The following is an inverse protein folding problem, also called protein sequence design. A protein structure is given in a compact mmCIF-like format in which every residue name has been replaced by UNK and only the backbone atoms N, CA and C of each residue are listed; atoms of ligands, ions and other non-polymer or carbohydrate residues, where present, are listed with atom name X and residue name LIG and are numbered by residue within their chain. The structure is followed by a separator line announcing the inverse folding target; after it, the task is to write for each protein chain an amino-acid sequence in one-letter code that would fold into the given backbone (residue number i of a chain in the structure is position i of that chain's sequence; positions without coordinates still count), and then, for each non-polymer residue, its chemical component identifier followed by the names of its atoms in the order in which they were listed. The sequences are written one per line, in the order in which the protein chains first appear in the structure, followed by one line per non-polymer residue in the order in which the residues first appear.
data_IF_005892485199
#
_entry.id   IF_005892485199
#
_cell.length_a   1.000
_cell.length_b   1.000
_cell.length_c   1.000
_cell.angle_alpha   90.00
_cell.angle_beta   90.00
_cell.angle_gamma   90.00
#
_symmetry.space_group_name_H-M   'P 1'
#
loop_
_entity.id
_entity.type
_entity.pdbx_description
1 polymer ?
#
# COMPACT_ATOMS: atom_id res chain seq x y z
N UNK A 1 -4.97 -7.26 35.21
CA UNK A 1 -3.87 -6.98 36.25
C UNK A 1 -2.57 -7.66 34.94
N UNK A 2 -2.16 -7.01 34.17
CA UNK A 2 -1.50 -7.55 33.15
C UNK A 2 -1.25 -8.83 32.89
N UNK A 3 -1.39 -9.24 31.26
CA UNK A 3 -0.75 -10.19 30.47
C UNK A 3 -0.06 -9.61 29.07
N UNK A 4 0.92 -9.51 29.72
CA UNK A 4 2.25 -9.30 28.68
C UNK A 4 3.75 -10.01 29.11
N UNK A 5 3.91 -11.39 29.44
CA UNK A 5 5.12 -11.78 29.19
C UNK A 5 5.86 -11.24 27.90
N UNK A 6 6.40 -10.45 27.29
CA UNK A 6 7.83 -10.93 26.74
C UNK A 6 8.52 -11.20 27.75
N UNK A 7 9.25 -12.26 26.80
CA UNK A 7 10.39 -13.36 27.62
C UNK A 7 11.80 -12.20 27.71
N UNK A 8 12.32 -11.97 28.79
CA UNK A 8 12.98 -11.20 29.07
C UNK A 8 14.23 -11.93 28.76
N UNK A 9 14.99 -11.40 27.91
CA UNK A 9 16.47 -12.09 27.58
C UNK A 9 17.54 -12.00 28.67
N UNK A 10 17.50 -13.39 28.90
CA UNK A 10 18.00 -13.95 30.31
C UNK A 10 19.73 -12.82 30.10
N UNK A 11 20.17 -12.86 31.43
CA UNK A 11 21.17 -11.79 31.70
C UNK A 11 22.19 -12.04 31.25
N UNK A 12 23.00 -13.44 30.51
CA UNK A 12 24.20 -13.80 30.42
C UNK A 12 24.21 -13.08 28.73
N UNK A 13 23.12 -13.09 28.30
CA UNK A 13 23.13 -12.65 26.71
C UNK A 13 22.61 -11.34 26.58
N UNK A 14 22.66 -10.25 27.69
CA UNK A 14 22.21 -8.90 27.51
C UNK A 14 23.50 -8.47 28.03
N UNK A 15 24.61 -9.47 29.18
CA UNK A 15 25.69 -8.87 29.10
C UNK A 15 27.13 -9.36 27.93
N UNK A 16 26.56 -10.43 27.05
CA UNK A 16 27.64 -10.77 25.94
C UNK A 16 27.58 -9.61 25.06
N UNK A 17 26.11 -8.91 24.61
CA UNK A 17 26.09 -8.06 23.98
C UNK A 17 26.53 -7.04 24.09
N UNK A 18 26.76 -6.31 25.14
CA UNK A 18 27.61 -5.35 26.23
C UNK A 18 28.87 -5.86 25.87
N UNK A 19 29.52 -6.72 25.77
CA UNK A 19 30.91 -7.21 25.72
C UNK A 19 31.64 -7.24 24.41
N UNK A 20 30.70 -7.55 23.48
CA UNK A 20 31.28 -7.66 21.86
C UNK A 20 31.67 -6.19 21.44
N UNK A 21 31.66 -5.26 21.73
CA UNK A 21 31.84 -3.68 20.96
C UNK A 21 32.67 -2.56 21.58
N UNK A 22 33.71 -2.83 21.11
CA UNK A 22 34.23 -1.77 21.63
C UNK A 22 33.45 -0.56 21.48
N UNK A 23 33.42 0.14 22.82
CA UNK A 23 32.57 1.79 22.25
C UNK A 23 33.63 2.54 21.69
N UNK A 24 33.17 2.69 20.13
CA UNK A 24 34.18 3.75 18.91
C UNK A 24 33.94 4.60 19.40
N UNK A 25 34.06 5.75 20.43
CA UNK A 25 33.98 7.07 20.54
C UNK A 25 34.11 8.09 19.08
N UNK A 26 32.52 8.53 19.47
CA UNK A 26 31.96 9.05 17.31
C UNK A 26 32.34 10.26 17.91
N UNK A 27 33.45 11.06 16.76
CA UNK A 27 34.00 12.53 17.55
C UNK A 27 32.74 13.24 17.43
N UNK A 28 32.70 14.27 18.41
CA UNK A 28 31.50 14.85 18.27
C UNK A 28 31.24 15.45 16.80
N UNK A 29 30.00 15.35 16.18
CA UNK A 29 29.60 15.95 15.13
C UNK A 29 28.81 17.45 15.47
N UNK A 30 29.39 18.45 15.25
CA UNK A 30 29.45 20.16 15.52
C UNK A 30 27.59 20.17 15.16
N UNK A 31 26.74 19.89 15.37
CA UNK A 31 25.43 20.71 15.94
C UNK A 31 24.85 19.62 17.01
N UNK A 32 24.92 20.19 17.97
CA UNK A 32 24.59 20.22 19.27
C UNK A 32 22.68 20.32 19.45
N UNK A 33 22.23 21.30 18.92
CA UNK A 33 20.94 21.59 18.90
C UNK A 33 19.87 20.26 18.34
N UNK A 34 20.23 19.83 17.40
CA UNK A 34 18.84 18.60 16.72
C UNK A 34 19.19 17.43 17.74
N UNK A 35 20.50 16.81 18.44
CA UNK A 35 20.37 15.79 19.24
C UNK A 35 19.89 15.62 20.73
N UNK A 36 19.61 16.87 20.83
CA UNK A 36 19.01 17.48 22.64
C UNK A 36 17.63 17.19 22.07
N UNK A 37 17.43 17.36 20.95
CA UNK A 37 15.70 17.32 20.73
C UNK A 37 15.37 15.66 20.86
N UNK A 38 15.87 14.60 19.80
CA UNK A 38 15.10 13.52 19.70
C UNK A 38 15.60 12.14 21.34
N UNK A 39 16.32 13.22 21.77
CA UNK A 39 16.68 11.51 23.67
C UNK A 39 15.56 12.14 24.38
N UNK A 40 15.58 14.09 24.40
CA UNK A 40 14.58 14.33 25.32
C UNK A 40 13.14 14.17 24.75
N UNK A 41 12.55 14.06 23.53
CA UNK A 41 11.83 13.69 23.12
C UNK A 41 10.92 12.15 23.44
N UNK A 42 11.92 11.21 23.07
CA UNK A 42 11.80 9.62 23.76
C UNK A 42 11.49 9.82 25.26
N UNK A 43 12.56 10.51 25.80
CA UNK A 43 12.54 10.57 27.72
C UNK A 43 11.23 11.08 28.17
N UNK A 44 10.15 12.26 27.49
CA UNK A 44 9.35 12.84 27.64
C UNK A 44 8.15 12.52 27.41
N UNK A 45 8.55 11.64 26.25
CA UNK A 45 7.52 10.76 25.58
C UNK A 45 6.06 9.96 26.07
N UNK A 46 6.10 10.42 27.23
CA UNK A 46 5.41 9.46 28.52
C UNK A 46 4.35 10.53 29.15
N UNK A 47 5.02 11.96 29.12
CA UNK A 47 4.81 13.58 29.99
C UNK A 47 3.07 14.04 29.83
N UNK A 48 2.66 13.45 28.41
CA UNK A 48 1.45 13.97 27.58
C UNK A 48 0.53 12.78 27.68
N UNK A 49 -0.13 11.97 27.87
CA UNK A 49 -0.72 10.68 28.11
C UNK A 49 -1.85 10.37 27.09
N UNK A 50 -2.13 11.58 26.62
CA UNK A 50 -3.07 11.30 25.43
C UNK A 50 -2.59 11.73 23.94
N UNK A 51 -1.68 12.06 24.22
CA UNK A 51 -0.51 12.75 22.52
C UNK A 51 0.02 11.65 22.04
N UNK A 52 0.83 10.71 23.00
CA UNK A 52 1.95 10.43 22.55
C UNK A 52 1.38 8.49 22.75
N UNK A 53 -0.18 8.30 23.42
CA UNK A 53 -0.36 7.19 23.55
C UNK A 53 -0.90 6.36 22.27
N UNK A 54 -2.25 7.44 21.81
CA UNK A 54 -3.13 7.55 20.93
C UNK A 54 -2.63 7.11 19.32
N UNK A 55 -0.90 8.02 19.04
CA UNK A 55 -0.54 8.14 18.03
C UNK A 55 0.49 6.65 17.69
N UNK A 56 0.96 6.19 18.75
CA UNK A 56 1.76 4.42 18.41
C UNK A 56 0.55 3.75 18.66
N UNK A 57 -0.47 3.57 19.52
CA UNK A 57 -1.73 2.82 19.25
C UNK A 57 -2.28 2.43 17.84
N UNK A 58 -3.28 3.42 17.79
CA UNK A 58 -3.38 3.78 16.26
C UNK A 58 -2.35 3.17 15.25
N UNK A 59 -1.09 3.40 15.53
CA UNK A 59 -0.23 2.81 14.28
C UNK A 59 -0.04 1.75 14.59
N UNK A 60 0.16 0.76 15.67
CA UNK A 60 -0.23 -0.61 15.84
C UNK A 60 -1.53 -0.96 15.75
N UNK A 61 -2.66 -0.70 15.95
CA UNK A 61 -3.79 -1.16 15.61
C UNK A 61 -3.38 -1.70 14.14
N UNK A 62 -3.23 -0.39 13.29
CA UNK A 62 -2.67 0.02 11.82
C UNK A 62 -2.03 -1.46 10.98
N UNK A 63 -0.78 -1.73 12.07
CA UNK A 63 0.17 -2.41 11.33
C UNK A 63 -0.09 -4.03 11.80
N UNK A 64 -0.94 -4.12 12.50
CA UNK A 64 -2.07 -5.34 13.16
C UNK A 64 -2.83 -5.88 12.30
N UNK A 65 -4.33 -4.70 11.33
CA UNK A 65 -4.70 -4.44 10.71
C UNK A 65 -4.10 -5.14 9.25
N UNK A 66 -3.15 -4.27 8.49
CA UNK A 66 -2.56 -4.71 7.83
C UNK A 66 -1.78 -5.59 7.41
N UNK A 67 -1.08 -6.21 8.41
CA UNK A 67 -0.11 -7.70 8.56
C UNK A 67 -1.43 -8.74 8.81
N UNK A 68 -2.45 -8.77 9.31
CA UNK A 68 -3.79 -9.65 9.43
C UNK A 68 -4.61 -9.74 8.13
N UNK A 69 -3.87 -8.95 7.11
CA UNK A 69 -5.41 -8.72 5.58
C UNK A 69 -4.35 -9.54 4.66
N UNK A 70 -3.21 -9.07 4.71
CA UNK A 70 -2.80 -9.07 3.42
C UNK A 70 -1.35 -10.62 3.29
N UNK A 71 -2.51 -11.38 2.07
CA UNK A 71 -1.19 -12.18 1.92
C UNK A 71 -0.59 -12.37 0.06
N UNK A 72 0.23 -11.61 -0.19
CA UNK A 72 0.81 -12.32 -1.66
C UNK A 72 0.17 -13.53 -1.95
N UNK A 73 -0.19 -13.37 -3.41
CA UNK A 73 -0.86 -15.02 -3.69
C UNK A 73 0.07 -15.37 -4.68
N UNK A 74 0.51 -16.30 -4.32
CA UNK A 74 2.23 -17.03 -4.74
C UNK A 74 1.33 -18.56 -5.73
N UNK A 75 1.69 -18.72 -7.14
CA UNK A 75 1.11 -20.13 -7.41
C UNK A 75 1.89 -21.08 -6.86
N UNK A 76 0.96 -22.24 -5.83
CA UNK A 76 1.99 -23.10 -5.54
C UNK A 76 0.95 -24.14 -4.79
N UNK A 77 0.86 -25.22 -4.81
CA UNK A 77 0.26 -26.19 -4.25
C UNK A 77 0.61 -26.13 -2.71
N UNK A 78 -0.65 -26.53 -1.91
CA UNK A 78 -0.67 -26.75 -0.33
C UNK A 78 0.40 -27.59 0.34
N UNK A 79 1.48 -27.38 0.02
CA UNK A 79 2.41 -28.61 0.91
C UNK A 79 3.83 -27.11 1.40
N UNK A 80 3.94 -27.65 2.52
CA UNK A 80 5.16 -27.03 3.47
C UNK A 80 5.64 -25.46 2.77
N UNK A 81 5.03 -24.18 3.37
CA UNK A 81 5.70 -23.18 3.19
C UNK A 81 6.69 -22.70 2.94
N UNK A 82 8.24 -22.77 2.16
CA UNK A 82 8.73 -22.83 2.39
C UNK A 82 9.57 -21.40 3.02
N UNK A 83 10.59 -21.32 3.64
CA UNK A 83 10.67 -20.38 4.46
C UNK A 83 11.42 -18.86 3.67
N UNK A 84 11.67 -19.14 2.26
CA UNK A 84 11.54 -18.10 1.14
C UNK A 84 10.46 -17.48 0.87
N UNK A 85 9.01 -18.29 0.93
CA UNK A 85 7.64 -17.98 0.54
C UNK A 85 7.39 -17.20 1.84
N UNK A 86 7.47 -17.60 3.16
CA UNK A 86 7.25 -16.73 4.66
C UNK A 86 8.03 -15.45 4.62
N UNK A 87 8.93 -15.74 4.35
CA UNK A 87 10.03 -14.29 4.31
C UNK A 87 9.59 -13.11 3.04
N UNK A 88 8.98 -13.80 1.77
CA UNK A 88 8.55 -12.97 1.04
C UNK A 88 7.01 -12.57 0.99
N UNK A 89 6.08 -13.26 1.80
CA UNK A 89 4.87 -12.55 2.18
C UNK A 89 5.51 -11.82 3.51
N UNK A 90 5.87 -11.63 4.23
CA UNK A 90 6.67 -10.42 5.52
C UNK A 90 6.88 -9.69 5.35
N UNK A 91 8.08 -9.86 4.01
CA UNK A 91 8.38 -8.26 3.27
C UNK A 91 7.31 -7.98 2.54
N UNK A 92 6.33 -8.35 1.80
CA UNK A 92 5.07 -8.16 1.66
C UNK A 92 3.88 -7.20 2.08
N UNK A 93 3.74 -7.58 3.27
CA UNK A 93 3.02 -6.70 4.49
C UNK A 93 3.84 -6.23 4.87
N UNK A 94 4.83 -6.08 5.55
CA UNK A 94 5.92 -4.52 6.11
C UNK A 94 5.87 -3.95 4.75
N UNK A 95 6.15 -3.81 3.16
CA UNK A 95 5.91 -2.82 2.43
C UNK A 95 4.85 -2.20 2.61
N UNK A 96 3.38 -2.80 2.67
CA UNK A 96 2.37 -2.63 2.38
C UNK A 96 1.94 -1.27 3.77
N UNK A 97 2.74 -1.74 5.03
CA UNK A 97 2.84 -0.73 6.15
C UNK A 97 3.26 0.35 6.40
N UNK A 98 4.38 0.26 5.31
CA UNK A 98 5.24 1.45 4.83
C UNK A 98 4.80 2.19 4.02
N UNK A 99 4.18 1.84 2.75
CA UNK A 99 3.55 2.46 1.86
C UNK A 99 2.17 2.97 2.59
N UNK A 100 1.40 2.68 3.28
CA UNK A 100 0.17 2.90 4.59
C UNK A 100 0.51 4.03 5.14
N UNK A 101 2.37 4.21 5.58
CA UNK A 101 2.77 5.43 6.30
C UNK A 101 3.62 6.41 5.29
N UNK A 102 3.58 5.73 4.13
CA UNK A 102 3.81 7.39 2.81
C UNK A 102 5.48 6.98 2.84
N UNK A 103 6.16 6.06 3.39
CA UNK A 103 7.37 6.09 3.27
C UNK A 103 7.59 5.27 2.17
N UNK A 104 7.62 5.65 1.08
CA UNK A 104 7.39 5.19 -0.19
C UNK A 104 8.93 4.60 -0.63
N UNK A 105 9.88 4.76 0.05
CA UNK A 105 11.13 4.37 -1.03
C UNK A 105 11.56 3.39 0.21
N UNK A 106 11.35 2.73 1.12
CA UNK A 106 11.30 1.95 1.99
C UNK A 106 10.64 0.51 1.70
N UNK A 107 9.55 1.39 1.22
CA UNK A 107 8.22 0.22 0.79
C UNK A 107 9.04 -0.22 -0.40
N UNK A 108 9.16 0.69 -1.10
CA UNK A 108 9.79 0.29 -2.76
C UNK A 108 10.64 -1.21 -2.23
N UNK A 109 12.09 -0.76 -1.62
CA UNK A 109 12.90 -1.67 -1.18
C UNK A 109 12.08 -3.26 -1.11
N UNK A 110 11.05 -2.78 -0.07
CA UNK A 110 10.49 -4.45 0.61
C UNK A 110 9.72 -5.20 -0.79
N UNK A 111 8.67 -4.36 -0.92
CA UNK A 111 8.29 -5.13 -2.58
C UNK A 111 9.00 -5.83 -3.53
N UNK A 112 9.84 -4.89 -3.73
CA UNK A 112 10.96 -5.82 -4.59
C UNK A 112 12.20 -6.25 -4.25
N UNK A 113 12.18 -6.63 -2.84
CA UNK A 113 12.60 -8.20 -2.50
C UNK A 113 11.76 -9.06 -2.17
N UNK A 114 10.36 -8.66 -1.67
CA UNK A 114 9.68 -9.78 -1.50
C UNK A 114 9.21 -10.48 -3.48
N UNK A 115 8.89 -9.41 -4.46
CA UNK A 115 9.24 -10.29 -5.52
C UNK A 115 10.06 -10.84 -5.90
N UNK A 116 11.66 -10.52 -5.47
CA UNK A 116 12.38 -11.19 -6.13
C UNK A 116 12.70 -12.77 -5.09
N UNK A 117 12.39 -12.42 -4.20
CA UNK A 117 11.86 -13.86 -3.26
C UNK A 117 11.26 -14.86 -3.80
N UNK A 118 9.63 -13.94 -3.70
CA UNK A 118 8.53 -14.88 -4.44
C UNK A 118 7.83 -13.75 -5.22
N UNK A 119 7.79 -14.35 -6.90
CA UNK A 119 7.71 -13.33 -7.71
C UNK A 119 5.66 -13.93 -7.77
N UNK A 120 5.02 -12.32 -7.73
CA UNK A 120 3.80 -12.51 -7.69
C UNK A 120 3.19 -10.91 -8.03
N UNK A 121 1.92 -10.85 -8.20
CA UNK A 121 1.58 -9.66 -9.24
C UNK A 121 1.30 -9.03 -8.10
N UNK A 122 0.55 -9.07 -6.50
CA UNK A 122 0.53 -8.18 -5.96
C UNK A 122 1.77 -7.46 -5.76
N UNK A 123 2.93 -7.80 -5.09
CA UNK A 123 4.36 -7.64 -5.11
C UNK A 123 4.74 -6.60 -5.99
N UNK A 124 4.57 -6.82 -7.59
CA UNK A 124 4.89 -5.95 -8.43
C UNK A 124 3.93 -4.65 -8.50
N UNK A 125 3.12 -5.03 -8.37
CA UNK A 125 1.90 -3.65 -8.51
C UNK A 125 1.39 -2.83 -7.15
N UNK A 126 2.16 -2.99 -6.01
CA UNK A 126 2.78 -2.70 -4.80
C UNK A 126 3.69 -1.59 -4.90
N UNK A 127 4.81 -2.42 -5.66
CA UNK A 127 5.87 -1.54 -6.32
C UNK A 127 6.17 -0.55 -6.99
N UNK A 128 5.03 -0.84 -8.40
CA UNK A 128 4.62 0.08 -8.93
C UNK A 128 3.75 1.60 -8.30
N UNK A 129 2.92 0.97 -7.59
CA UNK A 129 2.68 2.28 -6.31
C UNK A 129 3.38 3.41 -5.83
N UNK A 130 4.79 2.67 -5.93
CA UNK A 130 5.92 3.32 -4.99
C UNK A 130 6.20 4.69 -5.64
N UNK A 131 6.22 4.28 -7.11
CA UNK A 131 6.59 5.47 -8.11
C UNK A 131 5.87 6.75 -8.32
N UNK A 132 5.85 8.06 -8.67
CA UNK A 132 5.18 8.88 -9.13
C UNK A 132 4.63 8.34 -10.25
N UNK A 133 3.46 8.75 -10.55
CA UNK A 133 2.64 8.69 -11.90
C UNK A 133 3.29 9.06 -13.31
N UNK A 134 4.03 10.13 -12.98
CA UNK A 134 4.73 10.49 -14.04
C UNK A 134 6.22 9.92 -14.47
N UNK A 135 6.65 8.84 -13.48
CA UNK A 135 7.55 7.98 -14.10
C UNK A 135 7.30 6.43 -14.57
N UNK A 136 8.60 6.40 -15.32
CA UNK A 136 7.98 5.36 -16.29
C UNK A 136 8.44 3.51 -15.36
N UNK A 137 9.04 3.73 -14.58
CA UNK A 137 9.71 3.42 -13.58
C UNK A 137 7.95 2.37 -13.15
N UNK A 138 7.29 2.80 -12.95
CA UNK A 138 6.15 2.70 -11.97
C UNK A 138 5.50 1.81 -12.84
N UNK A 139 4.99 2.24 -14.76
CA UNK A 139 4.33 1.66 -15.22
C UNK A 139 5.12 0.68 -15.63
N UNK A 140 6.31 0.20 -15.64
CA UNK A 140 6.99 -0.96 -15.76
C UNK A 140 7.05 -2.14 -15.06
N UNK A 141 6.53 -1.73 -13.48
CA UNK A 141 6.10 -2.40 -12.36
C UNK A 141 4.96 -3.04 -12.49
N UNK A 142 3.88 -2.11 -13.23
CA UNK A 142 2.50 -2.23 -13.39
C UNK A 142 2.69 -3.49 -14.81
N UNK A 143 3.58 -3.04 -15.68
CA UNK A 143 3.16 -4.57 -16.67
C UNK A 143 3.99 -5.71 -15.99
N UNK A 144 5.05 -5.16 -15.07
CA UNK A 144 5.42 -6.84 -15.03
C UNK A 144 4.41 -7.59 -13.78
N UNK A 145 3.51 -6.88 -13.18
CA UNK A 145 2.10 -7.71 -12.57
C UNK A 145 1.65 -8.27 -13.34
N UNK A 146 0.85 -7.46 -14.77
CA UNK A 146 0.25 -8.26 -15.36
C UNK A 146 0.91 -9.09 -16.28
N UNK A 147 2.49 -9.44 -16.59
CA UNK A 147 3.11 -10.42 -16.55
C UNK A 147 3.03 -11.41 -16.29
N UNK A 148 3.05 -11.04 -14.48
CA UNK A 148 2.89 -12.38 -13.63
C UNK A 148 1.98 -13.14 -13.66
N UNK A 149 0.62 -12.20 -13.40
CA UNK A 149 -0.92 -12.54 -13.71
C UNK A 149 -1.64 -11.82 -14.92
N UNK A 150 -1.99 -12.20 -15.39
CA UNK A 150 -2.58 -11.26 -17.08
C UNK A 150 -4.04 -11.09 -16.20
N UNK A 151 -4.81 -12.39 -14.81
CA UNK A 151 -6.03 -11.96 -14.53
C UNK A 151 -5.93 -10.78 -13.16
N UNK A 152 -5.04 -10.37 -12.84
CA UNK A 152 -4.67 -9.78 -11.73
C UNK A 152 -5.37 -8.38 -11.57
N UNK A 153 -6.42 -7.83 -11.38
CA UNK A 153 -6.79 -6.57 -11.61
C UNK A 153 -6.59 -5.38 -11.77
N UNK A 154 -5.58 -5.74 -10.20
CA UNK A 154 -5.38 -4.24 -9.96
C UNK A 154 -4.00 -3.39 -11.09
N UNK A 155 -3.79 -4.04 -11.48
CA UNK A 155 -2.96 -3.46 -12.37
C UNK A 155 -3.11 -3.00 -13.51
N UNK A 156 -3.96 -3.60 -14.06
CA UNK A 156 -5.08 -3.01 -15.23
C UNK A 156 -5.38 -1.49 -14.48
N UNK A 157 -6.14 -1.19 -13.47
CA UNK A 157 -6.54 -0.14 -12.73
C UNK A 157 -5.43 1.00 -13.04
N UNK A 158 -4.32 0.85 -11.91
CA UNK A 158 -3.23 1.40 -11.93
C UNK A 158 -2.53 2.22 -13.29
N UNK A 159 -2.85 1.19 -14.21
CA UNK A 159 -2.05 1.83 -15.92
C UNK A 159 -3.13 2.91 -16.32
N UNK A 160 -4.27 2.60 -16.00
CA UNK A 160 -5.59 3.27 -16.57
C UNK A 160 -5.72 4.55 -16.03
N UNK A 161 -5.40 4.72 -14.44
CA UNK A 161 -5.54 5.87 -13.21
C UNK A 161 -4.23 6.59 -13.64
N UNK A 162 -3.05 6.02 -14.04
CA UNK A 162 -1.75 6.88 -14.03
C UNK A 162 -1.90 7.66 -15.62
N UNK A 163 -2.42 6.51 -16.61
CA UNK A 163 -3.20 7.41 -18.00
C UNK A 163 -4.22 8.37 -17.82
N UNK A 164 -5.29 8.86 -16.94
CA UNK A 164 -6.06 9.13 -16.67
C UNK A 164 -5.15 10.67 -16.07
N UNK A 165 -4.54 10.36 -14.97
CA UNK A 165 -3.58 11.67 -14.45
C UNK A 165 -3.31 12.56 -15.66
N UNK A 166 -2.36 11.87 -16.74
CA UNK A 166 -1.79 12.27 -17.57
C UNK A 166 -2.53 13.10 -18.78
N UNK A 167 -3.93 12.86 -18.53
CA UNK A 167 -4.76 13.82 -19.24
C UNK A 167 -5.55 12.56 -20.35
N UNK A 168 -4.92 11.46 -20.33
CA UNK A 168 -5.10 10.31 -21.43
C UNK A 168 -6.33 9.64 -21.52
N UNK A 169 -7.72 10.20 -20.97
CA UNK A 169 -8.94 9.49 -20.49
C UNK A 169 -9.31 8.59 -21.80
N UNK A 170 -9.17 8.57 -23.14
CA UNK A 170 -9.64 7.79 -24.26
C UNK A 170 -8.57 6.43 -24.23
N UNK A 171 -7.12 6.53 -23.78
CA UNK A 171 -6.44 5.49 -23.05
C UNK A 171 -6.78 4.74 -22.18
N UNK A 172 -7.11 5.43 -21.22
CA UNK A 172 -6.97 5.08 -19.80
C UNK A 172 -8.86 4.04 -20.19
N UNK A 173 -9.49 4.48 -20.29
CA UNK A 173 -10.77 3.29 -20.64
C UNK A 173 -10.68 1.98 -20.93
N UNK A 174 -9.97 1.75 -21.95
CA UNK A 174 -9.30 0.24 -22.51
C UNK A 174 -8.78 -0.71 -20.94
N UNK A 175 -7.58 0.55 -20.37
CA UNK A 175 -7.41 -0.35 -19.04
C UNK A 175 -8.35 -0.48 -17.75
N UNK A 176 -9.18 0.38 -17.53
CA UNK A 176 -10.47 0.54 -16.87
C UNK A 176 -11.33 -1.11 -17.47
N UNK A 177 -11.62 -1.39 -18.54
CA UNK A 177 -12.37 -2.62 -19.13
C UNK A 177 -11.52 -3.79 -18.56
N UNK A 178 -10.17 -4.00 -18.58
CA UNK A 178 -9.04 -4.74 -18.82
C UNK A 178 -9.63 -5.16 -17.09
N UNK A 179 -9.42 -4.23 -15.91
CA UNK A 179 -9.44 -4.19 -14.88
C UNK A 179 -10.83 -4.71 -14.17
N UNK A 180 -11.99 -4.43 -14.86
CA UNK A 180 -13.31 -4.95 -14.54
C UNK A 180 -13.35 -6.15 -15.48
N UNK A 181 -12.73 -6.37 -16.48
CA UNK A 181 -12.85 -8.10 -16.93
C UNK A 181 -11.77 -9.16 -16.14
N UNK A 182 -10.86 -8.60 -15.57
CA UNK A 182 -10.15 -9.37 -14.80
C UNK A 182 -10.63 -10.32 -13.68
N UNK A 183 -10.24 -11.31 -14.06
CA UNK A 183 -10.83 -12.89 -12.77
C UNK A 183 -10.63 -12.21 -11.69
N UNK A 184 -11.68 -12.32 -10.46
CA UNK A 184 -11.57 -12.26 -9.11
C UNK A 184 -11.03 -11.00 -8.69
N UNK A 185 -10.88 -9.97 -9.80
CA UNK A 185 -10.73 -8.82 -8.86
C UNK A 185 -11.49 -8.38 -7.75
N UNK A 186 -11.63 -8.08 -6.80
CA UNK A 186 -11.97 -7.43 -5.43
C UNK A 186 -12.49 -6.33 -5.64
N UNK A 187 -11.69 -5.37 -6.19
CA UNK A 187 -12.15 -3.99 -6.32
C UNK A 187 -12.46 -3.71 -7.68
N UNK A 188 -12.95 -4.05 -7.83
CA UNK A 188 -13.96 -3.94 -9.30
C UNK A 188 -14.90 -2.74 -9.34
N UNK A 189 -15.63 -2.12 -7.97
CA UNK A 189 -16.03 -0.74 -8.13
C UNK A 189 -15.14 0.11 -8.41
N UNK A 190 -14.40 0.10 -7.83
CA UNK A 190 -13.29 1.01 -8.22
C UNK A 190 -12.54 1.37 -9.69
N UNK A 191 -12.68 0.47 -10.34
CA UNK A 191 -12.41 0.35 -11.81
C UNK A 191 -13.44 0.91 -12.68
N UNK A 192 -14.85 1.02 -11.82
CA UNK A 192 -16.33 1.31 -12.54
C UNK A 192 -16.10 2.90 -11.94
N UNK A 193 -15.78 3.55 -10.88
CA UNK A 193 -15.78 4.59 -10.76
C UNK A 193 -14.35 5.25 -11.45
N UNK A 194 -13.54 4.94 -11.73
CA UNK A 194 -12.22 5.54 -12.96
C UNK A 194 -12.89 5.70 -13.97
N UNK A 195 -13.50 4.53 -14.62
CA UNK A 195 -14.66 4.90 -15.89
C UNK A 195 -14.85 5.40 -16.16
N UNK A 196 -15.61 5.93 -15.10
CA UNK A 196 -16.84 6.83 -14.97
C UNK A 196 -16.23 8.53 -14.62
N UNK A 197 -15.11 8.22 -14.47
CA UNK A 197 -14.29 9.88 -14.62
C UNK A 197 -13.80 9.93 -15.24
N UNK A 198 -12.93 8.87 -16.07
CA UNK A 198 -11.96 8.95 -17.68
C UNK A 198 -13.61 9.03 -18.82
N UNK A 199 -14.75 8.36 -18.72
CA UNK A 199 -16.24 9.43 -19.15
C UNK A 199 -16.15 10.83 -19.39
N UNK A 200 -16.52 11.27 -18.02
CA UNK A 200 -16.64 12.55 -17.62
C UNK A 200 -15.65 13.39 -18.19
N UNK A 201 -13.94 13.04 -18.14
CA UNK A 201 -13.25 14.00 -18.79
C UNK A 201 -13.63 14.05 -20.22
N UNK A 202 -14.29 13.03 -21.04
CA UNK A 202 -14.43 13.15 -22.81
C UNK A 202 -16.03 14.17 -22.43
N UNK A 203 -16.42 13.94 -21.62
CA UNK A 203 -17.80 14.53 -21.48
C UNK A 203 -18.75 13.49 -22.50
N UNK A 204 -18.75 12.62 -22.29
CA UNK A 204 -19.30 11.35 -22.20
C UNK A 204 -20.48 10.94 -20.98
N UNK A 205 -21.51 11.53 -21.17
CA UNK A 205 -22.31 11.93 -19.69
C UNK A 205 -22.84 10.87 -19.54
N UNK A 206 -23.67 10.05 -20.76
CA UNK A 206 -24.03 8.64 -20.16
C UNK A 206 -23.54 7.96 -20.64
N UNK A 207 -22.30 7.45 -20.59
CA UNK A 207 -21.36 6.34 -20.37
C UNK A 207 -21.07 6.51 -18.91
N UNK A 208 -20.61 8.04 -18.79
CA UNK A 208 -20.33 8.46 -16.76
C UNK A 208 -21.41 7.84 -16.46
N UNK A 209 -22.39 8.16 -16.65
CA UNK A 209 -23.80 7.69 -15.80
C UNK A 209 -23.73 6.33 -15.40
N UNK A 210 -23.54 5.50 -16.43
CA UNK A 210 -23.65 4.05 -16.47
C UNK A 210 -22.70 3.37 -15.89
N UNK A 211 -21.29 3.88 -15.96
CA UNK A 211 -20.54 3.60 -15.15
C UNK A 211 -20.18 4.14 -13.67
N UNK A 212 -20.73 4.96 -13.46
CA UNK A 212 -21.15 5.33 -11.92
C UNK A 212 -22.49 4.34 -11.26
N UNK A 213 -23.38 4.21 -12.09
CA UNK A 213 -24.25 3.43 -11.39
C UNK A 213 -24.05 1.77 -11.19
N UNK A 214 -23.24 1.06 -12.36
CA UNK A 214 -21.98 -0.01 -12.02
C UNK A 214 -21.01 -0.13 -10.45
N UNK A 215 -20.74 1.12 -10.44
CA UNK A 215 -19.49 1.35 -9.28
C UNK A 215 -20.52 1.36 -7.80
N UNK A 216 -21.56 2.14 -7.82
CA UNK A 216 -22.38 2.22 -6.39
C UNK A 216 -23.07 0.94 -6.32
N UNK A 217 -23.63 0.39 -6.86
CA UNK A 217 -24.11 -0.85 -7.06
C UNK A 217 -22.60 -1.76 -6.36
N UNK A 218 -21.42 -1.69 -6.35
CA UNK A 218 -20.19 -2.58 -5.80
C UNK A 218 -19.62 -1.94 -4.74
N UNK A 219 -19.75 -0.35 -4.22
CA UNK A 219 -19.33 0.03 -3.71
C UNK A 219 -20.42 0.95 -2.56
N UNK A 220 -21.46 0.29 -2.62
CA UNK A 220 -22.86 1.41 -1.88
C UNK A 220 -22.53 2.35 -0.66
N UNK A 221 -21.45 2.16 -0.08
CA UNK A 221 -21.22 3.26 1.05
C UNK A 221 -20.36 4.60 0.72
N UNK A 222 -19.77 4.38 -0.47
CA UNK A 222 -19.49 5.71 -1.27
C UNK A 222 -20.12 6.83 -1.21
N UNK A 223 -20.32 7.89 -0.29
CA UNK A 223 -21.16 8.89 -0.39
C UNK A 223 -20.80 9.67 -2.05
N UNK A 224 -19.41 10.05 -2.59
CA UNK A 224 -18.87 10.66 -3.54
C UNK A 224 -19.37 9.76 -4.69
N UNK A 225 -19.86 8.98 -4.92
CA UNK A 225 -20.74 8.11 -5.64
C UNK A 225 -22.46 8.70 -6.06
N UNK A 226 -23.06 8.90 -5.40
CA UNK A 226 -24.08 9.11 -4.94
C UNK A 226 -24.30 11.00 -5.59
N UNK A 227 -23.61 11.39 -5.08
CA UNK A 227 -23.12 12.94 -5.26
C UNK A 227 -22.83 13.05 -6.94
N UNK A 228 -21.82 11.89 -6.92
CA UNK A 228 -22.01 12.01 -8.63
C UNK A 228 -23.20 11.88 -9.65
N UNK A 229 -23.43 10.72 -9.19
CA UNK A 229 -25.06 10.06 -10.16
C UNK A 229 -26.41 11.14 -9.54
N UNK A 230 -26.36 12.01 -9.16
CA UNK A 230 -26.81 13.24 -8.37
C UNK A 230 -26.62 14.41 -9.76
N UNK A 231 -25.34 14.24 -9.76
CA UNK A 231 -24.88 15.67 -10.82
C UNK A 231 -25.28 15.09 -12.50
N UNK A 232 -24.28 14.05 -12.35
CA UNK A 232 -24.76 13.45 -14.20
C UNK A 232 -26.39 12.92 -14.12
N UNK A 233 -27.75 12.72 -13.65
CA UNK A 233 -28.81 12.81 -13.42
C UNK A 233 -29.33 13.88 -14.05
N UNK A 234 -28.65 15.02 -13.60
CA UNK A 234 -29.05 16.58 -13.44
C UNK A 234 -28.77 17.19 -14.48
N UNK A 235 -28.11 16.69 -15.18
CA UNK A 235 -27.02 16.96 -16.69
C UNK A 235 -27.97 16.63 -17.70
N UNK A 236 -28.80 15.87 -17.71
CA UNK A 236 -29.07 14.90 -18.80
C UNK A 236 -30.25 15.29 -19.00
N UNK A 237 -31.40 15.72 -18.04
CA UNK A 237 -32.83 16.29 -17.89
C UNK A 237 -32.92 17.73 -18.98
#
# INVERSE_FOLDING_TARGET
LAIWNVDMLQDEAAQRLCDMSPLTEIAPLDSIESARSNKLAWIHANDEPTRDRLGPAALLDMIEEVWSEVEATTEGEEEDIGLREVLAQDLFRMGNVLQRLGILRVAAEHHGTSYLLSPSPEAACYLGMTFSSEEEDGLAWQRKAIETNPNYGGSWNEIGESLLQRGEANRAIEWFRGAINSMNYCERGAAWANLARAHLELGQSTSALFAAQEAASLMPEEEELDELLEQLGEALV
#
